data_IF_713212295367
#
_entry.id   IF_713212295367
#
_cell.length_a   1.000
_cell.length_b   1.000
_cell.length_c   1.000
_cell.angle_alpha   90.00
_cell.angle_beta   90.00
_cell.angle_gamma   90.00
#
_symmetry.space_group_name_H-M   'P 1'
#
loop_
_entity.id
_entity.type
_entity.pdbx_description
1 polymer ?
#
# COMPACT_ATOMS: atom_id res chain seq x y z
N UNK A 1 -5.36 21.84 16.76
CA UNK A 1 -6.20 22.46 16.39
C UNK A 1 -6.12 23.81 17.64
N UNK A 2 -6.71 24.80 16.42
CA UNK A 2 -7.42 26.22 17.27
C UNK A 2 -8.86 26.07 16.76
N UNK A 3 -9.36 26.43 18.81
CA UNK A 3 -11.04 26.92 18.03
C UNK A 3 -11.74 28.18 17.18
N UNK A 4 -12.45 27.86 16.09
CA UNK A 4 -13.02 28.29 15.38
C UNK A 4 -14.99 28.18 15.39
N UNK A 5 -15.18 29.54 17.02
CA UNK A 5 -16.47 28.87 17.10
C UNK A 5 -16.84 27.63 18.09
N UNK A 6 -17.80 26.86 17.47
CA UNK A 6 -18.23 25.84 18.04
C UNK A 6 -16.82 24.38 17.84
N UNK A 7 -16.39 24.65 16.21
CA UNK A 7 -15.46 23.75 15.92
C UNK A 7 -14.15 24.07 16.03
N UNK A 8 -13.37 23.04 15.89
CA UNK A 8 -11.58 23.28 15.69
C UNK A 8 -11.41 22.84 14.21
N UNK A 9 -10.23 24.25 13.86
CA UNK A 9 -9.48 23.96 13.02
C UNK A 9 -7.94 23.60 13.31
N UNK A 10 -7.32 23.32 12.33
CA UNK A 10 -6.28 23.08 12.26
C UNK A 10 -4.89 22.37 11.10
N UNK A 11 -3.87 21.76 10.91
CA UNK A 11 -3.54 21.57 10.22
C UNK A 11 -3.38 20.01 10.00
N UNK A 12 -3.73 19.26 8.74
CA UNK A 12 -4.68 17.96 9.23
C UNK A 12 -3.35 16.85 8.81
N UNK A 13 -3.71 15.77 9.61
CA UNK A 13 -2.58 14.73 10.05
C UNK A 13 -2.56 13.79 8.33
N UNK A 14 -3.36 13.67 7.81
CA UNK A 14 -3.63 12.84 6.72
C UNK A 14 -2.78 13.30 5.39
N UNK A 15 -2.13 14.61 5.30
CA UNK A 15 -1.07 15.16 4.41
C UNK A 15 -0.31 16.36 4.70
N UNK A 16 0.40 16.85 4.41
CA UNK A 16 1.47 17.95 4.86
C UNK A 16 0.99 18.86 3.62
N UNK A 17 0.71 20.08 4.68
CA UNK A 17 0.26 21.32 4.65
C UNK A 17 0.56 22.25 5.40
N UNK A 18 1.20 23.99 5.34
CA UNK A 18 1.37 24.72 5.94
C UNK A 18 -0.15 26.24 6.49
N UNK A 19 -0.81 25.52 6.03
CA UNK A 19 -2.15 26.56 5.89
C UNK A 19 -3.29 25.41 6.61
N UNK A 20 -3.89 25.92 7.65
CA UNK A 20 -4.64 24.80 8.04
C UNK A 20 -6.19 24.67 7.72
N UNK A 21 -6.16 23.63 6.88
CA UNK A 21 -7.35 22.93 5.95
C UNK A 21 -8.08 22.31 6.30
N UNK A 22 -7.74 21.42 7.85
CA UNK A 22 -8.64 19.99 8.46
C UNK A 22 -9.41 20.55 9.42
N UNK A 23 -10.59 20.50 9.49
CA UNK A 23 -12.15 20.44 10.24
C UNK A 23 -12.45 19.80 11.34
N UNK A 24 -12.98 20.10 12.46
CA UNK A 24 -13.05 18.91 13.46
C UNK A 24 -14.84 19.64 13.46
N UNK A 25 -16.12 18.92 13.55
CA UNK A 25 -17.38 19.85 13.59
C UNK A 25 -17.88 19.11 15.11
N UNK A 26 -17.72 19.78 15.77
CA UNK A 26 -18.08 19.31 17.16
C UNK A 26 -19.73 18.60 17.08
N UNK A 27 -20.68 19.48 16.67
CA UNK A 27 -22.28 19.28 16.23
C UNK A 27 -22.41 18.35 16.01
N UNK A 28 -21.48 17.64 14.34
CA UNK A 28 -21.91 16.43 13.69
C UNK A 28 -20.72 15.32 14.21
N UNK A 29 -19.83 15.55 14.91
CA UNK A 29 -18.88 14.36 15.45
C UNK A 29 -18.25 13.82 14.70
N UNK A 30 -18.03 15.20 13.10
CA UNK A 30 -16.95 14.70 11.88
C UNK A 30 -16.15 15.62 11.59
N UNK A 31 -14.93 15.03 10.48
CA UNK A 31 -13.69 16.09 9.97
C UNK A 31 -14.29 15.96 8.50
N UNK A 32 -13.37 17.07 8.51
CA UNK A 32 -13.32 16.98 6.84
C UNK A 32 -12.19 18.24 6.80
N UNK A 33 -11.52 17.64 5.38
CA UNK A 33 -10.06 18.57 5.16
C UNK A 33 -10.43 18.76 4.09
N UNK A 34 -10.17 20.04 3.97
CA UNK A 34 -10.61 20.82 2.52
C UNK A 34 -9.04 20.87 1.42
N UNK A 35 -8.20 20.94 2.23
CA UNK A 35 -6.95 20.63 0.83
C UNK A 35 -6.97 18.88 0.63
N UNK A 36 -6.85 17.97 1.19
CA UNK A 36 -7.14 16.66 0.61
C UNK A 36 -8.51 16.01 0.64
N UNK A 37 -9.60 16.60 1.04
CA UNK A 37 -10.93 15.48 0.21
C UNK A 37 -11.01 14.52 2.01
N UNK A 38 -10.23 14.38 3.06
CA UNK A 38 -9.98 13.55 3.98
C UNK A 38 -11.19 14.06 4.34
N UNK A 39 -12.05 13.20 4.98
CA UNK A 39 -13.57 13.52 6.11
C UNK A 39 -14.19 11.85 6.33
N UNK A 40 -14.67 12.32 7.09
CA UNK A 40 -15.39 11.23 7.90
C UNK A 40 -15.93 11.51 9.57
N UNK A 41 -16.16 10.23 10.08
CA UNK A 41 -16.16 10.50 11.65
C UNK A 41 -15.04 10.43 12.21
N UNK A 42 -15.18 9.64 13.63
CA UNK A 42 -14.26 9.47 14.31
C UNK A 42 -13.62 8.20 14.23
N UNK A 43 -14.31 7.11 14.00
CA UNK A 43 -14.11 5.57 13.60
C UNK A 43 -13.26 5.99 12.31
N UNK A 44 -13.49 6.59 11.42
CA UNK A 44 -12.95 6.61 10.33
C UNK A 44 -11.81 7.52 10.35
N UNK A 45 -11.59 8.23 11.09
CA UNK A 45 -10.33 9.36 11.52
C UNK A 45 -9.47 7.91 12.08
N UNK A 46 -9.59 7.11 12.92
CA UNK A 46 -8.81 6.35 13.54
C UNK A 46 -8.35 5.26 12.78
N UNK A 47 -9.04 4.34 11.96
CA UNK A 47 -8.62 4.03 10.94
C UNK A 47 -7.72 4.29 10.21
N UNK A 48 -8.25 5.55 9.75
CA UNK A 48 -6.91 6.48 8.93
C UNK A 48 -5.53 7.10 9.82
N UNK A 49 -5.59 7.19 10.90
CA UNK A 49 -4.44 7.68 11.49
C UNK A 49 -3.50 6.20 12.17
N UNK A 50 -4.10 5.37 12.64
CA UNK A 50 -3.73 4.72 12.96
C UNK A 50 -3.69 3.29 12.32
N UNK A 51 -4.02 3.40 10.92
CA UNK A 51 -4.41 1.96 10.13
C UNK A 51 -4.51 0.92 10.07
N UNK A 52 -5.82 1.47 10.99
CA UNK A 52 -6.89 0.00 11.61
C UNK A 52 -7.96 -0.56 10.28
N UNK A 53 -8.06 -1.50 10.29
CA UNK A 53 -9.78 -1.81 10.02
C UNK A 53 -10.74 -1.82 11.32
N UNK A 54 -12.18 -1.20 10.62
CA UNK A 54 -13.31 -0.38 11.20
C UNK A 54 -13.63 -1.53 12.42
N UNK A 55 -13.50 -2.59 12.78
CA UNK A 55 -13.76 -3.30 13.84
C UNK A 55 -12.61 -3.14 15.36
N UNK A 56 -11.44 -2.63 14.16
CA UNK A 56 -9.98 -2.66 15.28
C UNK A 56 -9.98 -0.93 16.00
N UNK A 57 -10.41 -0.43 15.30
CA UNK A 57 -10.98 1.08 15.11
C UNK A 57 -11.72 1.04 16.33
N UNK A 58 -13.16 0.41 15.58
CA UNK A 58 -13.96 0.47 17.04
C UNK A 58 -13.62 -0.04 18.63
N UNK A 59 -12.89 -1.04 18.54
CA UNK A 59 -12.14 -1.39 19.77
C UNK A 59 -11.22 -1.07 20.78
N UNK A 60 -10.16 -0.17 19.46
CA UNK A 60 -9.41 1.16 20.24
C UNK A 60 -10.24 2.19 20.63
N UNK A 61 -11.34 2.63 20.24
CA UNK A 61 -12.49 3.18 20.56
C UNK A 61 -12.68 3.54 21.94
N UNK A 62 -13.73 2.12 22.19
CA UNK A 62 -14.43 2.05 22.98
C UNK A 62 -13.26 1.16 24.18
N UNK A 63 -12.25 0.99 24.25
CA UNK A 63 -11.10 1.08 25.55
C UNK A 63 -10.06 2.15 25.77
N UNK A 64 -10.43 3.15 25.24
CA UNK A 64 -10.19 4.84 25.10
C UNK A 64 -11.26 5.38 25.84
N UNK A 65 -12.80 4.98 25.82
CA UNK A 65 -14.02 5.37 26.15
C UNK A 65 -14.14 4.46 27.69
N UNK A 66 -13.71 3.70 27.75
CA UNK A 66 -13.87 2.95 28.87
C UNK A 66 -15.34 1.94 28.46
N UNK A 67 -15.88 1.84 27.62
CA UNK A 67 -17.09 0.91 26.98
C UNK A 67 -16.22 -0.70 26.78
N UNK A 68 -16.93 -1.29 27.34
CA UNK A 68 -17.21 -2.80 27.01
C UNK A 68 -17.75 -3.08 26.28
N UNK A 69 -17.20 -3.47 24.57
CA UNK A 69 -18.09 -4.04 23.41
C UNK A 69 -18.17 -5.31 23.68
N UNK A 70 -19.50 -5.51 23.88
CA UNK A 70 -20.59 -7.27 23.53
C UNK A 70 -19.47 -7.62 22.86
N UNK A 71 -18.69 -9.03 22.94
CA UNK A 71 -18.04 -9.88 22.30
C UNK A 71 -19.35 -10.79 21.82
N UNK A 72 -19.46 -10.58 19.88
CA UNK A 72 -19.96 -11.53 19.22
C UNK A 72 -19.25 -12.58 19.29
N UNK A 73 -20.48 -14.06 19.45
CA UNK A 73 -20.05 -14.77 18.99
C UNK A 73 -18.94 -15.59 17.83
N UNK A 74 -19.13 -14.20 16.94
CA UNK A 74 -18.84 -13.92 15.22
C UNK A 74 -17.31 -13.48 15.09
N UNK A 75 -17.38 -12.36 16.11
CA UNK A 75 -16.13 -11.91 16.34
C UNK A 75 -14.80 -12.50 17.26
N UNK A 76 -15.44 -13.33 18.49
CA UNK A 76 -14.55 -14.65 18.51
C UNK A 76 -13.69 -15.29 17.89
N UNK A 77 -14.94 -15.72 17.13
CA UNK A 77 -14.11 -17.24 16.04
C UNK A 77 -13.63 -16.63 15.03
N UNK A 78 -13.58 -15.02 14.55
CA UNK A 78 -12.91 -14.77 13.54
C UNK A 78 -11.58 -14.30 14.36
N UNK A 79 -11.44 -13.48 15.24
CA UNK A 79 -10.16 -13.29 16.41
C UNK A 79 -9.36 -14.58 16.82
N UNK A 80 -10.23 -15.42 16.63
CA UNK A 80 -9.58 -17.28 16.97
C UNK A 80 -8.79 -17.49 16.10
N UNK A 81 -9.58 -17.46 14.94
CA UNK A 81 -8.68 -17.70 13.05
C UNK A 81 -7.88 -16.91 13.04
N UNK A 82 -7.53 -15.64 13.47
CA UNK A 82 -6.42 -15.08 13.05
C UNK A 82 -5.28 -15.36 14.01
N UNK A 83 -5.59 -15.36 15.51
CA UNK A 83 -4.39 -16.40 16.57
C UNK A 83 -3.80 -17.31 15.64
N UNK A 84 -5.21 -18.27 15.44
CA UNK A 84 -4.41 -19.89 15.12
C UNK A 84 -3.44 -19.74 13.58
N UNK A 85 -3.70 -18.39 12.73
CA UNK A 85 -2.96 -18.00 11.48
C UNK A 85 -1.73 -17.43 11.71
N UNK A 86 -1.48 -16.97 12.68
CA UNK A 86 -0.78 -16.57 13.10
C UNK A 86 0.71 -17.80 13.96
N UNK A 87 -0.38 -19.00 14.32
CA UNK A 87 0.52 -19.80 14.93
C UNK A 87 1.09 -20.85 13.79
N UNK A 88 0.02 -20.89 12.70
CA UNK A 88 0.25 -21.41 11.76
C UNK A 88 1.49 -20.76 10.82
N UNK A 89 1.83 -19.88 10.86
CA UNK A 89 2.70 -18.95 9.84
C UNK A 89 3.96 -19.13 10.53
N UNK A 90 3.58 -19.25 12.18
CA UNK A 90 4.89 -19.20 12.84
C UNK A 90 5.48 -20.35 12.75
N UNK A 91 5.03 -21.69 13.10
CA UNK A 91 5.45 -23.16 12.33
C UNK A 91 5.65 -23.28 10.67
N UNK A 92 5.46 -22.69 10.53
CA UNK A 92 5.59 -22.54 8.76
C UNK A 92 6.90 -22.16 8.66
N UNK A 93 7.08 -20.81 9.14
CA UNK A 93 8.15 -20.19 9.01
C UNK A 93 9.38 -21.06 9.70
N UNK A 94 9.27 -21.71 10.85
CA UNK A 94 10.32 -22.57 11.49
C UNK A 94 10.57 -23.75 11.02
N UNK A 95 9.92 -24.53 10.01
CA UNK A 95 9.77 -25.23 9.32
C UNK A 95 10.35 -25.08 8.45
N UNK A 96 10.23 -23.88 7.59
CA UNK A 96 11.41 -24.01 6.53
C UNK A 96 12.48 -23.74 6.71
N UNK A 97 12.64 -22.75 7.84
CA UNK A 97 13.48 -22.44 8.15
C UNK A 97 14.75 -23.66 8.85
N UNK A 98 14.62 -24.58 8.77
CA UNK A 98 15.29 -26.03 9.41
C UNK A 98 14.66 -26.52 8.17
N UNK A 99 14.21 -26.66 6.97
CA UNK A 99 14.37 -27.68 6.04
C UNK A 99 15.78 -26.47 5.33
N UNK A 100 15.75 -25.65 5.15
CA UNK A 100 16.83 -24.77 4.66
C UNK A 100 18.52 -25.26 5.52
N UNK A 101 18.69 -25.10 6.86
CA UNK A 101 19.92 -25.11 7.78
C UNK A 101 19.81 -26.55 7.86
N UNK A 102 18.97 -27.52 7.79
CA UNK A 102 19.56 -29.03 8.80
C UNK A 102 18.74 -30.09 7.82
N UNK A 103 18.08 -29.50 6.86
CA UNK A 103 17.40 -30.56 5.53
C UNK A 103 18.20 -31.23 4.52
N UNK A 104 17.75 -32.69 4.40
CA UNK A 104 18.65 -33.03 3.56
C UNK A 104 19.07 -31.68 1.93
N UNK A 105 18.04 -31.59 1.42
CA UNK A 105 18.06 -30.95 0.47
C UNK A 105 18.55 -29.80 0.83
N UNK A 106 20.13 -29.26 -0.08
CA UNK A 106 20.98 -28.40 0.44
C UNK A 106 20.49 -26.77 -0.84
N UNK A 107 19.68 -27.60 -2.19
CA UNK A 107 19.62 -26.70 -3.33
C UNK A 107 19.03 -25.09 -2.48
N UNK A 108 18.27 -25.20 -1.88
CA UNK A 108 18.14 -23.47 -1.32
C UNK A 108 19.17 -22.92 -0.46
N UNK A 109 20.31 -23.63 0.40
CA UNK A 109 21.56 -23.06 0.81
C UNK A 109 22.47 -22.52 -0.01
N UNK A 110 22.52 -23.42 -1.58
CA UNK A 110 23.36 -23.12 -2.44
C UNK A 110 22.78 -22.05 -2.84
N UNK A 111 21.14 -21.52 -3.45
CA UNK A 111 20.94 -20.74 -3.57
C UNK A 111 21.38 -19.19 -3.19
N UNK A 112 21.47 -19.39 -2.03
CA UNK A 112 21.54 -17.84 -1.00
C UNK A 112 22.87 -18.13 -1.06
N UNK A 113 24.40 -18.97 -0.60
CA UNK A 113 25.20 -18.73 -0.59
C UNK A 113 25.95 -18.49 -2.05
N UNK A 114 25.30 -18.87 -3.62
CA UNK A 114 25.54 -18.39 -4.78
C UNK A 114 24.82 -16.77 -5.18
N UNK A 115 24.37 -16.50 -4.40
CA UNK A 115 23.52 -15.06 -3.87
C UNK A 115 24.79 -14.26 -2.90
N UNK A 116 25.76 -15.18 -2.11
CA UNK A 116 26.60 -14.29 -1.18
C UNK A 116 25.94 -14.03 0.05
N UNK A 117 24.60 -14.23 0.35
CA UNK A 117 24.16 -14.00 1.47
C UNK A 117 25.75 -14.71 3.06
N UNK A 118 25.43 -13.51 4.08
CA UNK A 118 25.70 -14.07 5.00
C UNK A 118 24.56 -15.14 5.92
N UNK A 119 25.21 -16.08 6.80
CA UNK A 119 24.21 -16.86 8.15
C UNK A 119 23.50 -16.07 8.50
N UNK A 120 24.07 -14.86 8.93
CA UNK A 120 23.37 -14.19 9.93
C UNK A 120 22.43 -13.08 9.68
N UNK A 121 22.60 -12.95 7.90
CA UNK A 121 21.26 -12.06 7.46
C UNK A 121 20.06 -13.19 6.81
N UNK A 122 20.61 -14.51 6.81
CA UNK A 122 19.43 -15.75 6.69
C UNK A 122 18.90 -15.51 7.76
N UNK A 123 19.63 -16.18 9.05
CA UNK A 123 19.44 -15.66 10.51
C UNK A 123 18.33 -14.84 10.55
N UNK A 124 18.69 -13.52 10.23
CA UNK A 124 17.36 -12.06 10.40
C UNK A 124 16.48 -12.16 10.11
N UNK A 125 16.44 -13.03 8.64
CA UNK A 125 15.20 -12.09 8.06
C UNK A 125 14.77 -14.51 8.07
N UNK A 126 14.82 -14.78 8.65
CA UNK A 126 13.94 -16.50 8.90
C UNK A 126 14.09 -16.79 7.44
N UNK A 127 15.50 -16.85 6.56
CA UNK A 127 14.93 -17.83 5.21
C UNK A 127 14.99 -18.58 5.21
N UNK A 128 14.24 -19.23 3.79
CA UNK A 128 13.50 -20.57 4.47
C UNK A 128 13.88 -21.72 3.19
N UNK A 129 13.79 -22.63 3.19
CA UNK A 129 13.07 -23.66 2.06
C UNK A 129 12.16 -24.37 1.81
N UNK A 130 11.06 -24.28 1.06
CA UNK A 130 9.67 -25.68 1.02
C UNK A 130 10.45 -26.60 0.01
N UNK A 131 10.68 -28.10 0.34
CA UNK A 131 11.07 -28.91 -0.04
C UNK A 131 9.97 -29.15 -1.43
N UNK A 132 10.45 -30.28 -2.59
CA UNK A 132 9.76 -30.53 -3.67
C UNK A 132 8.42 -31.41 -3.18
N UNK A 133 8.30 -32.10 -2.11
CA UNK A 133 6.93 -33.00 -1.43
C UNK A 133 6.13 -31.74 -1.30
N UNK A 134 4.28 -32.90 -1.91
CA UNK A 134 2.97 -31.93 -1.71
C UNK A 134 2.60 -31.88 -0.61
N UNK A 135 2.96 -32.85 0.12
CA UNK A 135 2.47 -33.00 1.46
C UNK A 135 3.30 -32.70 2.61
N UNK A 136 4.52 -32.08 2.36
CA UNK A 136 5.63 -31.87 3.60
C UNK A 136 5.03 -31.11 4.69
N UNK A 137 4.68 -29.76 4.53
CA UNK A 137 4.45 -29.29 5.32
C UNK A 137 3.30 -29.15 5.94
N UNK A 138 1.90 -29.67 5.17
CA UNK A 138 1.08 -30.04 5.36
C UNK A 138 0.78 -31.37 6.82
N UNK A 139 1.66 -32.29 6.30
CA UNK A 139 1.71 -33.81 7.15
C UNK A 139 2.58 -32.93 8.89
N UNK A 140 3.52 -31.93 8.30
CA UNK A 140 3.98 -31.66 10.06
C UNK A 140 3.14 -30.49 10.60
N UNK A 141 2.23 -29.73 9.51
CA UNK A 141 1.35 -28.95 10.97
C UNK A 141 0.14 -29.77 10.89
N UNK A 142 -0.48 -30.72 10.57
CA UNK A 142 -1.08 -31.80 10.96
C UNK A 142 -0.80 -32.69 12.13
N UNK A 143 0.13 -32.80 12.60
CA UNK A 143 1.36 -33.18 13.72
C UNK A 143 0.67 -32.31 14.58
N UNK A 144 0.84 -31.16 14.39
CA UNK A 144 0.69 -29.99 15.19
C UNK A 144 -0.50 -29.78 15.81
N UNK A 145 -1.39 -30.57 15.34
CA UNK A 145 -3.10 -30.63 15.35
C UNK A 145 -3.36 -29.01 14.61
N UNK A 146 -2.97 -28.65 13.51
CA UNK A 146 -4.09 -27.85 12.72
C UNK A 146 -4.60 -28.39 11.76
N UNK A 147 -5.75 -28.02 11.31
CA UNK A 147 -6.74 -28.64 10.63
C UNK A 147 -6.60 -27.94 8.70
N UNK A 148 -7.33 -28.67 7.69
CA UNK A 148 -7.09 -28.40 6.72
C UNK A 148 -7.48 -26.95 6.41
N UNK A 149 -9.05 -26.16 7.07
CA UNK A 149 -9.54 -25.00 7.10
C UNK A 149 -8.31 -23.84 7.72
N UNK A 150 -7.75 -24.48 9.12
CA UNK A 150 -6.91 -23.40 9.12
C UNK A 150 -5.73 -23.21 8.30
N UNK A 151 -5.59 -24.31 7.81
CA UNK A 151 -4.39 -23.77 6.88
C UNK A 151 -4.79 -23.70 5.37
N UNK A 152 -5.25 -23.72 5.28
CA UNK A 152 -6.66 -22.96 3.81
C UNK A 152 -6.62 -21.33 3.78
N UNK A 153 -7.09 -21.44 5.59
CA UNK A 153 -7.20 -19.80 5.45
C UNK A 153 -5.94 -19.04 5.55
N UNK A 154 -4.56 -19.84 6.20
CA UNK A 154 -3.54 -19.36 6.46
C UNK A 154 -2.99 -19.33 4.27
N UNK A 155 -3.24 -19.68 3.90
CA UNK A 155 -3.37 -20.14 2.31
C UNK A 155 -1.23 -20.32 2.20
N UNK A 156 -1.06 -21.78 3.79
CA UNK A 156 0.01 -22.32 3.05
C UNK A 156 -0.16 -23.55 2.29
N UNK A 157 -1.58 -23.71 2.02
CA UNK A 157 -1.43 -24.65 1.48
C UNK A 157 -3.01 -25.05 0.88
N UNK A 158 -3.14 -25.33 -0.22
CA UNK A 158 -4.11 -25.14 -1.59
C UNK A 158 -4.92 -26.38 -1.43
N UNK A 159 -6.13 -26.31 -1.92
CA UNK A 159 -7.42 -27.29 -2.45
C UNK A 159 -6.84 -28.21 -3.76
N UNK A 160 -6.68 -29.52 -3.86
CA UNK A 160 -6.31 -30.24 -4.50
C UNK A 160 -7.80 -30.33 -5.66
N UNK A 161 -7.92 -30.83 -6.44
CA UNK A 161 -8.52 -30.84 -8.02
C UNK A 161 -9.98 -31.85 -7.39
N UNK A 162 -9.89 -32.50 -6.16
CA UNK A 162 -10.49 -33.05 -5.87
C UNK A 162 -11.80 -32.27 -4.75
N UNK A 163 -11.38 -31.49 -4.66
CA UNK A 163 -11.54 -30.18 -3.14
C UNK A 163 -11.54 -31.17 -1.96
N UNK A 164 -10.74 -32.36 -1.66
CA UNK A 164 -10.76 -32.44 -0.57
C UNK A 164 -10.00 -32.76 -0.35
N UNK A 165 -8.57 -32.70 -0.55
CA UNK A 165 -7.21 -32.80 -0.56
C UNK A 165 -6.31 -31.62 -0.49
N UNK A 166 -5.21 -31.36 0.28
CA UNK A 166 -5.00 -30.24 0.34
C UNK A 166 -3.23 -30.29 0.08
N UNK A 167 -2.63 -29.48 -0.72
CA UNK A 167 -1.13 -29.37 -0.96
C UNK A 167 -0.49 -28.81 -0.62
N UNK A 168 0.75 -28.74 -0.13
CA UNK A 168 1.32 -27.04 -0.16
C UNK A 168 1.52 -26.26 -0.78
N UNK A 169 1.20 -24.91 -0.74
CA UNK A 169 1.69 -24.27 -1.42
C UNK A 169 3.01 -23.69 -2.12
N UNK A 170 4.09 -23.79 -1.36
CA UNK A 170 5.19 -23.44 -2.15
C UNK A 170 5.49 -24.92 -1.28
N UNK A 171 6.49 -24.91 -3.44
CA UNK A 171 7.22 -26.38 -3.28
C UNK A 171 8.67 -26.02 -3.85
N UNK A 172 9.75 -26.51 -3.78
CA UNK A 172 10.97 -25.86 -4.54
C UNK A 172 11.02 -24.64 -4.64
N UNK A 173 10.95 -24.18 -3.62
CA UNK A 173 11.21 -22.76 -3.20
C UNK A 173 11.87 -22.64 -1.99
N UNK A 174 13.08 -21.06 -2.37
CA UNK A 174 13.48 -20.34 -1.15
C UNK A 174 12.67 -19.40 -1.19
N UNK A 175 12.48 -19.53 0.48
CA UNK A 175 11.26 -19.00 0.92
C UNK A 175 11.61 -17.42 1.92
N UNK A 176 10.75 -16.39 1.63
CA UNK A 176 11.15 -15.03 2.37
C UNK A 176 9.65 -14.96 3.25
N UNK A 177 10.05 -15.07 4.43
CA UNK A 177 9.06 -14.70 5.48
C UNK A 177 8.43 -13.04 5.75
N UNK A 178 6.96 -12.63 5.47
CA UNK A 178 7.00 -11.55 5.18
C UNK A 178 6.64 -10.89 7.13
N UNK A 179 7.04 -10.56 7.65
CA UNK A 179 6.72 -9.95 8.92
C UNK A 179 6.25 -8.67 9.14
N UNK A 180 5.11 -8.39 9.90
CA UNK A 180 4.50 -7.57 10.34
C UNK A 180 5.49 -6.33 11.29
N UNK A 181 4.77 -5.34 11.76
CA UNK A 181 5.65 -4.21 12.16
C UNK A 181 5.39 -4.92 14.17
N UNK A 182 4.70 -5.85 14.66
CA UNK A 182 4.96 -6.32 15.81
C UNK A 182 5.98 -7.48 16.00
N UNK A 183 6.46 -7.96 14.77
CA UNK A 183 7.60 -9.18 14.59
C UNK A 183 6.44 -9.91 14.12
N UNK A 184 4.96 -10.53 14.03
CA UNK A 184 4.48 -12.11 13.76
C UNK A 184 5.34 -12.18 11.86
N UNK A 185 5.17 -13.34 11.72
CA UNK A 185 5.43 -13.74 10.71
C UNK A 185 3.63 -13.86 10.02
N UNK A 186 3.14 -13.37 9.00
CA UNK A 186 1.63 -12.50 8.39
C UNK A 186 1.90 -13.48 6.80
N UNK A 187 3.05 -13.60 6.85
CA UNK A 187 3.18 -14.01 4.50
C UNK A 187 4.14 -14.79 4.35
N UNK A 188 4.28 -15.40 3.11
CA UNK A 188 5.48 -15.62 2.42
C UNK A 188 5.91 -15.02 1.00
N UNK A 189 6.71 -15.13 0.86
CA UNK A 189 7.11 -15.06 -0.42
C UNK A 189 8.12 -15.95 -0.89
N UNK A 190 7.40 -17.19 -1.98
CA UNK A 190 8.42 -18.16 -2.73
C UNK A 190 9.18 -17.95 -3.64
N UNK A 191 10.24 -18.04 -4.19
CA UNK A 191 11.21 -17.51 -5.38
C UNK A 191 11.19 -19.19 -5.86
N UNK A 192 10.98 -20.06 -7.08
CA UNK A 192 11.39 -21.28 -7.65
C UNK A 192 12.71 -21.51 -7.77
N UNK A 193 13.51 -22.62 -7.69
CA UNK A 193 14.76 -22.68 -7.47
C UNK A 193 15.10 -23.44 -9.45
N UNK A 194 14.07 -23.96 -9.95
CA UNK A 194 14.11 -24.63 -11.20
C UNK A 194 13.19 -23.70 -12.63
N UNK A 195 12.98 -24.01 -13.46
CA UNK A 195 12.46 -23.42 -14.41
C UNK A 195 11.17 -23.62 -14.39
N UNK A 196 10.11 -23.46 -12.93
CA UNK A 196 8.86 -23.52 -13.33
C UNK A 196 8.54 -22.15 -13.22
N UNK A 197 6.96 -22.09 -13.18
CA UNK A 197 6.79 -20.46 -12.91
C UNK A 197 5.29 -20.53 -12.21
N UNK A 198 4.69 -19.86 -11.58
CA UNK A 198 5.62 -18.04 -11.73
C UNK A 198 7.03 -18.58 -10.52
N UNK A 199 7.86 -17.15 -11.46
CA UNK A 199 9.62 -16.95 -10.79
C UNK A 199 9.06 -17.09 -9.26
N UNK A 200 8.32 -15.69 -8.99
CA UNK A 200 8.04 -15.25 -7.39
C UNK A 200 6.38 -15.87 -7.31
N UNK A 201 6.02 -16.44 -5.91
CA UNK A 201 4.95 -16.54 -5.55
C UNK A 201 4.66 -16.34 -4.34
N UNK A 202 3.60 -15.94 -4.09
CA UNK A 202 3.20 -14.70 -3.05
C UNK A 202 1.86 -15.27 -2.19
N UNK A 203 1.96 -15.51 -0.74
CA UNK A 203 0.71 -16.04 -0.03
C UNK A 203 -0.29 -15.01 -0.65
N UNK A 204 -1.18 -15.01 -0.73
CA UNK A 204 -2.66 -14.50 -0.93
C UNK A 204 -3.03 -13.85 0.18
N UNK A 205 -4.03 -12.67 -0.30
CA UNK A 205 -4.94 -12.13 0.77
C UNK A 205 -5.47 -13.19 1.86
N UNK A 206 -5.39 -12.35 3.17
CA UNK A 206 -5.57 -13.80 4.52
C UNK A 206 -5.91 -12.61 5.44
N UNK A 207 -6.80 -13.06 6.64
CA UNK A 207 -7.08 -12.29 7.43
C UNK A 207 -5.88 -11.89 8.48
N UNK A 208 -4.78 -12.15 8.16
CA UNK A 208 -3.81 -11.32 8.83
C UNK A 208 -2.68 -10.73 7.66
N UNK A 209 -2.75 -10.79 6.71
CA UNK A 209 -2.24 -10.17 5.56
C UNK A 209 -3.02 -9.74 4.51
N UNK A 210 -2.43 -8.54 3.91
CA UNK A 210 -2.98 -7.57 2.85
C UNK A 210 -1.80 -7.16 2.43
N UNK A 211 -1.71 -7.49 0.84
CA UNK A 211 -0.51 -7.12 0.33
C UNK A 211 -0.57 -5.47 0.05
N UNK A 212 -1.84 -4.76 -0.18
CA UNK A 212 -1.75 -3.30 -0.41
C UNK A 212 -1.81 -2.25 0.85
N UNK A 213 -1.29 -3.07 2.09
CA UNK A 213 -0.75 -2.54 2.99
C UNK A 213 0.78 -2.54 3.70
N UNK A 214 1.20 -3.96 3.44
CA UNK A 214 2.35 -4.25 3.98
C UNK A 214 3.45 -4.02 3.14
N UNK A 215 4.51 -3.90 3.88
CA UNK A 215 5.85 -3.65 2.96
C UNK A 215 7.16 -4.63 3.53
N UNK A 216 7.55 -5.50 2.36
CA UNK A 216 8.69 -5.90 3.10
C UNK A 216 9.90 -5.37 4.06
N UNK A 217 10.26 -5.72 4.78
CA UNK A 217 11.54 -5.13 5.96
C UNK A 217 11.02 -4.62 6.44
N UNK A 218 10.03 -3.57 6.49
CA UNK A 218 9.70 -2.64 7.31
C UNK A 218 9.75 -2.87 9.12
N UNK A 219 9.31 -3.44 9.35
CA UNK A 219 9.68 -3.97 10.78
C UNK A 219 10.84 -3.97 11.45
N UNK A 220 11.71 -4.23 10.52
CA UNK A 220 13.77 -3.36 10.52
C UNK A 220 13.57 -2.42 10.07
N UNK A 221 13.15 -1.62 9.09
CA UNK A 221 13.31 -0.36 8.65
C UNK A 221 12.89 0.55 9.31
N UNK A 222 12.11 0.79 10.02
CA UNK A 222 10.96 1.56 11.07
C UNK A 222 11.98 1.88 11.97
N UNK A 223 12.76 1.08 12.41
CA UNK A 223 14.09 1.27 13.58
C UNK A 223 15.22 2.11 13.57
N UNK A 224 15.23 2.45 11.91
CA UNK A 224 16.08 3.60 11.52
C UNK A 224 16.46 4.91 12.27
N UNK A 225 17.31 5.23 12.35
CA UNK A 225 17.30 6.83 13.23
C UNK A 225 17.27 8.02 11.85
N UNK A 226 17.28 7.38 10.90
CA UNK A 226 17.26 7.87 9.87
C UNK A 226 15.65 7.99 9.16
N UNK A 227 15.00 9.57 9.09
CA UNK A 227 14.37 9.48 8.31
C UNK A 227 14.02 9.77 7.15
N UNK A 228 14.67 8.86 6.38
CA UNK A 228 14.88 8.62 4.87
C UNK A 228 14.73 6.83 4.66
N UNK A 229 13.29 6.64 3.68
CA UNK A 229 13.59 4.92 3.13
C UNK A 229 14.06 5.22 2.19
N UNK A 230 14.52 3.63 1.73
CA UNK A 230 15.05 3.41 0.49
C UNK A 230 13.78 2.34 0.12
N UNK A 231 13.46 2.85 -1.12
CA UNK A 231 11.82 1.60 -1.80
C UNK A 231 12.92 1.01 -3.07
N UNK A 232 12.98 -0.46 -2.87
CA UNK A 232 13.55 -1.55 -3.81
C UNK A 232 12.11 -2.59 -4.29
N UNK A 233 12.08 -3.25 -5.49
CA UNK A 233 11.41 -3.81 -5.95
C UNK A 233 10.71 -5.44 -5.29
N UNK A 234 12.58 -5.63 -4.61
CA UNK A 234 12.26 -7.12 -4.53
C UNK A 234 12.88 -7.71 -3.09
N UNK A 235 12.57 -8.83 -2.65
CA UNK A 235 13.12 -9.39 -1.56
C UNK A 235 14.66 -9.45 -1.59
N UNK A 236 15.27 -9.68 -2.90
CA UNK A 236 16.68 -9.87 -2.66
C UNK A 236 17.01 -8.64 -2.79
N UNK A 237 16.79 -7.55 -3.13
CA UNK A 237 17.25 -6.31 -3.18
C UNK A 237 17.12 -5.86 -2.14
N UNK A 238 16.42 -6.00 -0.71
CA UNK A 238 15.79 -5.42 0.03
C UNK A 238 17.33 -6.24 0.99
N UNK A 239 17.74 -7.33 0.80
CA UNK A 239 18.45 -8.33 1.48
C UNK A 239 20.13 -7.85 1.06
N UNK A 240 20.08 -7.57 0.07
CA UNK A 240 21.61 -7.15 -0.29
C UNK A 240 21.56 -5.75 0.15
N UNK A 241 20.76 -5.23 -0.49
CA UNK A 241 20.98 -3.52 0.59
C UNK A 241 21.25 -3.49 1.74
N UNK A 242 20.17 -3.89 2.66
CA UNK A 242 20.58 -4.62 4.16
C UNK A 242 21.64 -5.58 4.76
N UNK A 243 21.65 -6.25 3.99
CA UNK A 243 23.19 -7.13 4.22
C UNK A 243 24.46 -6.11 4.15
N UNK A 244 24.20 -5.07 3.04
CA UNK A 244 25.12 -4.22 2.58
C UNK A 244 25.08 -2.80 4.14
N UNK A 245 24.90 -2.78 5.15
CA UNK A 245 24.55 -1.69 6.00
C UNK A 245 23.31 -0.85 6.08
N UNK A 246 22.63 -0.69 4.64
CA UNK A 246 21.72 -0.11 4.62
C UNK A 246 20.42 -0.51 5.31
N UNK A 247 19.68 -0.22 6.73
CA UNK A 247 18.67 -1.03 7.53
C UNK A 247 17.61 -0.52 6.92
N UNK A 248 17.70 0.80 6.40
CA UNK A 248 16.22 1.50 5.94
C UNK A 248 16.08 1.73 4.37
N UNK A 249 15.79 0.32 4.63
CA UNK A 249 15.24 -0.64 3.29
C UNK A 249 13.81 -1.45 3.20
N UNK A 250 12.99 -1.24 2.43
CA UNK A 250 11.91 -1.66 1.96
C UNK A 250 11.27 -2.47 0.49
N UNK A 251 10.46 -3.26 0.19
CA UNK A 251 10.11 -2.93 -1.03
C UNK A 251 8.96 -3.84 -0.78
N UNK A 252 8.06 -3.10 -1.76
CA UNK A 252 6.49 -3.69 -2.07
C UNK A 252 6.88 -5.60 -2.33
N UNK A 253 5.35 -5.55 -2.58
CA UNK A 253 5.11 -7.57 -2.09
C UNK A 253 4.37 -8.29 -3.96
N UNK A 254 5.73 -8.04 -4.74
CA UNK A 254 5.02 -8.16 -6.00
C UNK A 254 4.55 -7.65 -6.46
N UNK A 255 3.48 -6.28 -5.96
CA UNK A 255 2.59 -5.50 -6.96
C UNK A 255 3.48 -4.25 -7.02
N UNK A 256 3.00 -3.32 -7.72
CA UNK A 256 3.43 -1.68 -7.89
C UNK A 256 2.68 -1.01 -6.76
N UNK A 257 3.73 -0.74 -6.31
CA UNK A 257 3.04 0.52 -5.10
C UNK A 257 2.20 1.20 -5.10
N UNK A 258 1.27 0.80 -3.30
CA UNK A 258 0.06 1.50 -3.37
C UNK A 258 0.21 2.23 -2.56
N UNK A 259 -1.11 3.42 -2.57
CA UNK A 259 -1.50 4.81 -1.43
C UNK A 259 -1.49 4.27 -0.41
N UNK A 260 -1.79 2.90 0.16
CA UNK A 260 -1.53 2.87 1.51
C UNK A 260 -0.52 2.82 2.00
N UNK A 261 0.40 2.23 1.24
CA UNK A 261 1.80 1.61 1.46
C UNK A 261 2.75 2.98 1.19
N UNK A 262 2.31 3.86 0.71
CA UNK A 262 2.77 5.63 0.74
C UNK A 262 2.62 5.91 1.83
N UNK A 263 1.08 6.30 2.54
CA UNK A 263 1.11 6.90 3.77
C UNK A 263 1.47 5.74 4.84
N UNK A 264 2.04 4.98 4.76
CA UNK A 264 2.25 4.03 5.76
C UNK A 264 3.81 4.43 6.11
N UNK A 265 4.75 4.30 4.16
CA UNK A 265 6.24 5.03 4.98
C UNK A 265 5.85 6.49 5.34
N UNK A 266 4.96 7.19 5.30
CA UNK A 266 4.93 8.57 5.39
C UNK A 266 5.09 8.62 7.12
N UNK A 267 4.74 7.58 7.29
CA UNK A 267 4.71 7.49 9.13
C UNK A 267 6.17 7.32 9.58
N UNK A 268 7.16 6.63 9.08
CA UNK A 268 8.31 6.69 9.01
C UNK A 268 9.65 7.69 8.67
N UNK A 269 9.45 7.89 7.46
CA UNK A 269 10.27 8.90 6.92
C UNK A 269 9.84 10.08 6.30
N UNK A 270 10.63 10.99 6.07
CA UNK A 270 10.10 12.33 5.23
C UNK A 270 10.41 12.23 3.74
N UNK A 271 11.86 11.18 3.24
CA UNK A 271 12.31 10.89 1.99
C UNK A 271 12.17 9.87 1.98
N UNK A 272 11.78 9.50 0.52
CA UNK A 272 12.35 8.11 -0.38
C UNK A 272 13.22 8.46 -1.37
N UNK A 273 13.65 6.95 -1.36
CA UNK A 273 15.05 7.02 -2.29
C UNK A 273 14.86 5.58 -2.88
N UNK A 274 14.10 5.73 -4.28
CA UNK A 274 13.69 4.96 -5.25
C UNK A 274 14.97 4.32 -5.73
N UNK A 275 15.08 2.92 -5.74
CA UNK A 275 16.41 2.12 -6.12
C UNK A 275 15.65 1.15 -6.83
N UNK A 276 14.56 1.10 -7.94
CA UNK A 276 14.11 0.21 -9.17
C UNK A 276 15.14 -0.23 -10.10
N UNK A 277 14.69 -1.41 -10.42
CA UNK A 277 15.21 -1.95 -11.74
C UNK A 277 15.53 -0.83 -12.91
N UNK A 278 16.80 -0.88 -13.82
CA UNK A 278 16.84 -0.52 -14.69
C UNK A 278 16.19 -0.22 -15.54
N UNK A 279 15.43 -1.66 -15.75
CA UNK A 279 14.61 -1.67 -16.81
C UNK A 279 13.45 -1.02 -17.55
N UNK A 280 12.55 -1.40 -18.44
CA UNK A 280 11.72 -0.68 -18.86
C UNK A 280 10.34 -0.70 -18.16
N UNK A 281 10.42 -1.57 -17.54
CA UNK A 281 9.50 -1.89 -16.69
C UNK A 281 9.50 -1.23 -14.73
N UNK A 282 10.40 -1.28 -14.28
CA UNK A 282 11.28 -0.79 -13.21
C UNK A 282 10.90 1.07 -13.55
N UNK A 283 11.37 1.75 -14.83
CA UNK A 283 10.78 2.65 -15.05
C UNK A 283 9.17 3.59 -14.86
N UNK A 284 8.57 2.36 -15.63
CA UNK A 284 7.26 2.67 -15.24
C UNK A 284 7.11 2.51 -13.59
N UNK A 285 7.16 2.05 -13.33
CA UNK A 285 6.92 1.49 -11.88
C UNK A 285 7.85 2.73 -10.79
N UNK A 286 8.61 3.46 -11.29
CA UNK A 286 9.06 4.24 -10.62
C UNK A 286 8.10 5.77 -10.85
N UNK A 287 7.90 5.43 -12.03
CA UNK A 287 6.95 6.84 -12.26
C UNK A 287 5.61 7.22 -11.65
N UNK A 288 5.58 5.62 -11.28
CA UNK A 288 3.65 5.44 -10.48
C UNK A 288 4.23 5.80 -9.08
N UNK A 289 5.65 5.79 -8.34
CA UNK A 289 6.17 5.50 -7.28
C UNK A 289 6.08 7.01 -6.98
N UNK A 290 6.76 8.03 -7.59
CA UNK A 290 6.76 9.17 -7.69
C UNK A 290 5.43 9.91 -7.32
N UNK A 291 4.43 9.80 -8.26
CA UNK A 291 3.43 10.03 -7.92
C UNK A 291 2.37 9.62 -6.37
N UNK A 292 2.55 8.48 -6.19
CA UNK A 292 1.80 8.20 -4.87
C UNK A 292 2.38 8.42 -3.57
N UNK A 293 4.24 8.78 -3.40
CA UNK A 293 4.96 9.38 -2.85
C UNK A 293 4.69 10.87 -2.23
N UNK A 294 4.33 11.50 -3.60
CA UNK A 294 3.96 12.71 -3.93
C UNK A 294 2.98 13.04 -2.90
N UNK A 295 1.99 12.28 -3.47
CA UNK A 295 0.69 12.76 -2.62
C UNK A 295 0.39 12.09 -1.81
N UNK A 296 1.72 11.37 -0.40
CA UNK A 296 1.46 11.28 0.47
C UNK A 296 2.15 12.13 0.87
N UNK A 297 2.66 13.02 0.53
CA UNK A 297 3.64 13.97 0.75
C UNK A 297 5.17 13.90 1.58
N UNK A 298 5.72 12.42 0.77
CA UNK A 298 6.86 12.38 0.74
C UNK A 298 7.77 13.06 -0.11
N UNK A 299 8.71 13.38 0.23
CA UNK A 299 9.85 13.63 -1.13
C UNK A 299 10.75 12.87 -1.36
N UNK A 300 10.67 12.44 -2.45
CA UNK A 300 11.22 11.44 -3.63
C UNK A 300 12.44 11.93 -4.15
N UNK A 301 13.35 10.82 -4.14
CA UNK A 301 14.36 10.60 -4.68
C UNK A 301 15.09 9.61 -5.75
N UNK A 302 15.37 9.45 -6.37
CA UNK A 302 16.27 8.54 -7.38
C UNK A 302 17.05 8.22 -7.26
N UNK A 303 17.68 6.79 -7.28
CA UNK A 303 19.06 6.07 -7.90
C UNK A 303 19.35 5.73 -9.11
N UNK A 304 20.32 5.91 -10.30
CA UNK A 304 20.46 5.30 -11.15
C UNK A 304 21.22 4.55 -11.26
N UNK A 305 21.61 2.93 -11.45
CA UNK A 305 22.71 2.36 -11.11
C UNK A 305 23.08 2.03 -12.71
N UNK A 306 24.12 2.94 -12.70
CA UNK A 306 24.91 2.55 -14.30
C UNK A 306 26.05 1.45 -14.17
N UNK A 307 25.75 0.37 -14.91
CA UNK A 307 26.55 -0.16 -15.11
C UNK A 307 26.36 -1.50 -14.33
N UNK A 308 24.87 -1.61 -13.54
CA UNK A 308 24.16 -2.88 -13.26
C UNK A 308 22.44 -2.85 -13.07
N UNK A 309 21.77 -3.85 -13.55
CA UNK A 309 20.66 -3.75 -13.86
C UNK A 309 19.55 -3.43 -12.43
N UNK A 310 20.43 -4.46 -10.93
CA UNK A 310 19.34 -4.13 -10.32
C UNK A 310 20.75 -3.82 -8.94
N UNK A 311 20.29 -3.30 -7.65
CA UNK A 311 20.73 -3.31 -6.78
C UNK A 311 21.65 -4.45 -6.01
N UNK A 312 21.18 -5.81 -6.22
CA UNK A 312 21.82 -6.68 -6.12
C UNK A 312 23.02 -6.85 -6.53
N UNK A 313 22.91 -6.58 -8.03
CA UNK A 313 23.97 -6.69 -9.29
C UNK A 313 24.76 -5.67 -8.57
N UNK A 314 24.23 -4.62 -8.71
CA UNK A 314 25.15 -2.76 -8.01
C UNK A 314 26.50 -3.40 -6.93
N UNK A 315 25.64 -3.72 -5.89
CA UNK A 315 26.38 -4.08 -4.70
C UNK A 315 27.65 -4.95 -4.95
N UNK A 316 27.13 -6.16 -5.49
CA UNK A 316 28.07 -6.94 -5.84
C UNK A 316 29.33 -6.86 -6.86
N UNK A 317 28.70 -5.69 -7.71
CA UNK A 317 30.20 -5.18 -8.89
C UNK A 317 30.93 -4.19 -8.42
N UNK A 318 30.36 -3.01 -7.38
CA UNK A 318 30.77 -1.89 -7.16
C UNK A 318 30.95 -1.62 -5.12
N UNK A 319 30.12 -2.73 -4.44
CA UNK A 319 30.56 -2.45 -3.20
C UNK A 319 29.72 -1.16 -2.80
N UNK A 320 29.43 -1.82 -1.58
CA UNK A 320 28.63 -0.92 -0.42
C UNK A 320 29.02 0.77 0.02
N UNK A 321 30.69 0.76 -0.58
CA UNK A 321 30.67 2.67 -0.58
C UNK A 321 30.15 3.24 -1.52
N UNK A 322 30.31 2.89 -2.73
CA UNK A 322 29.92 3.13 -4.06
C UNK A 322 28.27 3.46 -4.23
N UNK A 323 27.79 2.58 -3.70
CA UNK A 323 26.34 2.46 -3.41
C UNK A 323 25.78 3.47 -2.36
N UNK A 324 26.70 3.78 -1.04
CA UNK A 324 26.36 5.31 -0.15
C UNK A 324 26.47 6.41 -1.24
N UNK A 325 27.50 6.61 -1.83
CA UNK A 325 27.58 7.06 -2.92
C UNK A 325 26.61 8.05 -3.85
N UNK A 326 26.19 6.60 -4.27
CA UNK A 326 24.60 7.17 -5.18
C UNK A 326 23.31 7.42 -4.52
N UNK A 327 23.35 6.66 -2.98
CA UNK A 327 22.38 7.34 -2.18
C UNK A 327 22.39 8.94 -1.97
N UNK A 328 23.85 9.46 -1.73
CA UNK A 328 23.62 10.95 -1.28
C UNK A 328 23.97 11.80 -2.47
N UNK A 329 24.49 11.26 -3.33
CA UNK A 329 24.22 11.99 -4.63
C UNK A 329 22.44 11.91 -5.34
N UNK A 330 21.82 11.42 -4.95
CA UNK A 330 20.40 10.88 -5.50
C UNK A 330 19.77 12.31 -5.97
N UNK A 331 19.39 12.24 -7.08
CA UNK A 331 18.58 13.07 -7.81
C UNK A 331 17.07 13.06 -7.12
N UNK A 332 16.46 14.62 -7.34
CA UNK A 332 15.05 14.59 -6.69
C UNK A 332 14.34 14.23 -8.06
N UNK A 333 13.16 13.42 -7.48
CA UNK A 333 12.57 12.95 -8.54
C UNK A 333 11.57 14.18 -9.46
N UNK A 334 11.48 14.94 -9.16
CA UNK A 334 11.69 16.25 -10.62
C UNK A 334 12.73 16.70 -11.82
N UNK A 335 14.54 16.44 -10.68
CA UNK A 335 14.64 16.46 -11.86
C UNK A 335 15.37 15.79 -12.87
N UNK A 336 15.00 14.09 -12.13
CA UNK A 336 15.36 13.08 -12.91
C UNK A 336 13.85 13.25 -13.97
N UNK A 337 12.40 13.63 -13.82
CA UNK A 337 11.87 13.70 -14.92
C UNK A 337 11.88 14.85 -16.05
N UNK A 338 12.52 15.82 -15.16
CA UNK A 338 12.64 16.91 -16.56
C UNK A 338 14.14 16.42 -17.60
N UNK A 339 14.47 15.58 -17.23
CA UNK A 339 15.93 15.02 -17.79
C UNK A 339 15.55 14.49 -18.62
N UNK A 340 14.78 13.60 -18.39
CA UNK A 340 13.79 12.27 -19.18
C UNK A 340 12.92 13.13 -20.18
N UNK A 341 12.46 14.02 -20.10
CA UNK A 341 11.58 15.20 -21.02
C UNK A 341 13.06 15.21 -22.10
N UNK A 342 14.06 15.72 -22.12
CA UNK A 342 14.81 15.82 -22.84
C UNK A 342 15.35 14.74 -24.25
N UNK A 343 15.24 13.56 -23.59
CA UNK A 343 15.51 12.44 -24.69
C UNK A 343 14.96 12.00 -25.82
N UNK A 344 15.47 12.11 -26.82
CA UNK A 344 14.85 11.94 -27.94
C UNK A 344 14.54 12.60 -28.56
N UNK A 345 15.00 13.98 -27.80
CA UNK A 345 14.58 15.19 -28.82
C UNK A 345 16.08 16.09 -29.30
N UNK A 346 16.14 16.66 -30.35
CA UNK A 346 16.76 17.77 -30.90
C UNK A 346 16.75 18.99 -29.74
N UNK A 347 17.04 19.68 -29.01
CA UNK A 347 16.75 20.65 -28.42
C UNK A 347 17.59 22.36 -28.48
N UNK A 348 18.39 21.91 -29.73
CA UNK A 348 18.84 22.98 -30.90
C UNK A 348 17.45 23.84 -31.29
N UNK A 349 16.98 22.87 -31.72
CA UNK A 349 15.64 23.35 -33.07
C UNK A 349 14.32 23.58 -32.14
N UNK A 350 13.96 24.46 -32.83
CA UNK A 350 12.46 25.17 -31.95
C UNK A 350 11.34 24.07 -31.68
N UNK A 351 11.50 23.21 -32.62
CA UNK A 351 10.38 22.46 -32.31
C UNK A 351 10.64 21.51 -31.37
N UNK A 352 11.98 21.26 -30.94
CA UNK A 352 12.23 20.15 -30.19
C UNK A 352 12.33 20.73 -28.27
N UNK A 353 12.49 22.14 -28.67
CA UNK A 353 12.39 23.35 -27.74
C UNK A 353 10.79 22.95 -26.83
N UNK A 354 10.00 23.47 -28.19
CA UNK A 354 8.39 23.38 -27.82
C UNK A 354 8.13 22.11 -27.46
N UNK A 355 8.27 20.88 -28.00
CA UNK A 355 8.38 19.51 -27.49
C UNK A 355 8.56 19.38 -25.91
N UNK A 356 9.99 19.91 -25.79
CA UNK A 356 10.74 19.67 -24.19
C UNK A 356 9.49 20.52 -23.09
N UNK A 357 9.20 21.77 -24.06
CA UNK A 357 8.19 22.56 -22.90
C UNK A 357 7.14 22.20 -22.57
N UNK A 358 6.61 21.41 -23.51
CA UNK A 358 4.84 20.65 -23.29
C UNK A 358 5.55 19.68 -22.65
N UNK A 359 6.36 18.28 -22.48
CA UNK A 359 6.54 17.59 -21.68
C UNK A 359 6.70 18.32 -19.90
N UNK A 360 7.60 19.05 -20.20
CA UNK A 360 7.77 20.00 -18.50
C UNK A 360 6.91 20.17 -18.70
N UNK A 361 5.84 21.00 -18.79
CA UNK A 361 4.70 21.35 -18.54
C UNK A 361 3.84 20.21 -17.60
N UNK A 362 3.40 18.90 -18.64
CA UNK A 362 3.05 18.01 -17.79
C UNK A 362 3.87 17.81 -16.25
N UNK A 363 5.00 17.67 -16.33
CA UNK A 363 5.88 16.86 -15.10
C UNK A 363 5.86 18.15 -14.17
N UNK A 364 5.85 19.46 -14.33
CA UNK A 364 5.70 20.89 -13.15
C UNK A 364 4.17 21.07 -12.91
N UNK A 365 3.05 20.10 -13.80
CA UNK A 365 1.99 20.45 -13.34
C UNK A 365 1.41 19.14 -11.80
N UNK A 366 2.51 18.11 -11.79
CA UNK A 366 2.20 17.30 -10.93
C UNK A 366 2.86 17.47 -9.65
N UNK A 367 3.53 18.34 -9.55
CA UNK A 367 4.40 18.91 -8.06
C UNK A 367 2.99 19.61 -7.11
N UNK A 368 2.67 19.17 -5.98
CA UNK A 368 2.06 19.22 -4.98
C UNK A 368 2.24 21.33 -4.39
N UNK A 369 3.25 21.18 -4.08
CA UNK A 369 3.71 21.89 -3.67
C UNK A 369 4.03 22.88 -4.29
N UNK A 370 3.28 24.27 -3.47
CA UNK A 370 3.41 25.14 -4.92
C UNK A 370 4.88 26.01 -5.03
N UNK A 371 5.40 26.20 -3.67
CA UNK A 371 6.91 26.55 -3.63
C UNK A 371 7.72 25.99 -4.43
N UNK A 372 7.65 24.83 -4.34
CA UNK A 372 8.48 23.84 -5.06
C UNK A 372 8.59 23.29 -6.25
N UNK A 373 7.24 23.72 -6.74
CA UNK A 373 6.98 23.90 -8.32
C UNK A 373 7.00 25.99 -8.86
N UNK A 374 7.19 26.60 -8.00
CA UNK A 374 7.46 27.67 -8.58
C UNK A 374 9.33 27.99 -8.66
N UNK A 375 9.74 26.93 -7.65
CA UNK A 375 11.15 26.86 -8.03
C UNK A 375 11.96 26.23 -9.44
N UNK A 376 11.01 25.32 -9.81
CA UNK A 376 11.27 24.19 -10.94
C UNK A 376 10.78 25.17 -12.20
N UNK A 377 10.16 25.94 -12.29
CA UNK A 377 9.09 26.83 -13.02
C UNK A 377 10.46 27.62 -13.70
N UNK A 378 10.57 28.53 -12.46
CA UNK A 378 11.78 28.96 -12.45
C UNK A 378 13.37 28.65 -13.51
N UNK A 379 13.68 27.64 -12.75
CA UNK A 379 14.94 27.02 -13.49
C UNK A 379 14.54 26.37 -14.72
N UNK A 380 13.50 25.69 -15.16
CA UNK A 380 12.95 25.57 -16.60
C UNK A 380 12.70 26.87 -17.40
N UNK A 381 12.14 27.43 -17.19
CA UNK A 381 12.17 29.41 -17.65
C UNK A 381 13.65 29.34 -18.00
N UNK A 382 14.29 29.47 -16.54
CA UNK A 382 15.87 30.08 -17.58
C UNK A 382 16.73 29.49 -18.52
N UNK A 383 16.48 28.09 -18.03
CA UNK A 383 16.92 26.95 -18.83
C UNK A 383 17.07 27.19 -20.37
N UNK A 384 15.74 27.68 -21.02
CA UNK A 384 15.06 27.21 -22.05
C UNK A 384 14.70 28.72 -23.04
N UNK A 385 15.47 29.74 -22.06
CA UNK A 385 15.34 30.85 -22.25
C UNK A 385 13.58 31.96 -22.58
N UNK A 386 12.89 31.38 -21.83
CA UNK A 386 11.35 31.67 -22.08
C UNK A 386 10.77 31.98 -20.20
N UNK A 387 9.68 33.20 -20.93
CA UNK A 387 8.79 33.64 -19.83
C UNK A 387 8.96 33.31 -18.93
N UNK A 388 8.52 32.99 -17.18
CA UNK A 388 8.44 32.48 -16.15
C UNK A 388 6.79 32.52 -16.03
N UNK A 389 6.37 33.60 -16.92
CA UNK A 389 4.84 34.02 -16.45
C UNK A 389 4.04 32.97 -18.09
N UNK A 390 4.57 32.87 -19.45
CA UNK A 390 3.75 32.14 -19.97
C UNK A 390 4.25 30.54 -19.61
N UNK A 391 4.77 30.33 -18.90
CA UNK A 391 5.41 28.92 -18.43
C UNK A 391 4.40 28.28 -17.07
N UNK A 392 4.02 29.55 -16.35
CA UNK A 392 3.09 29.35 -15.10
C UNK A 392 1.89 29.56 -16.13
N UNK A 393 1.08 30.27 -16.72
CA UNK A 393 0.26 29.80 -16.90
C UNK A 393 -0.30 28.19 -18.39
N UNK A 394 0.69 28.02 -18.58
CA UNK A 394 0.71 27.04 -19.47
C UNK A 394 0.22 25.52 -18.18
N UNK A 395 1.30 25.52 -17.18
CA UNK A 395 1.14 24.68 -15.96
C UNK A 395 -0.57 24.62 -15.19
N UNK A 396 -0.91 25.84 -15.10
CA UNK A 396 -1.98 26.09 -14.40
C UNK A 396 -3.17 25.75 -14.93
N UNK A 397 -3.05 25.71 -16.30
CA UNK A 397 -4.19 25.40 -17.31
C UNK A 397 -4.39 23.88 -17.51
N UNK A 398 -2.65 23.33 -17.23
CA UNK A 398 -2.79 21.98 -17.53
C UNK A 398 -3.29 21.29 -16.24
N UNK A 399 -3.04 21.88 -14.80
CA UNK A 399 -3.73 21.32 -13.58
C UNK A 399 -5.08 21.73 -13.55
N UNK A 400 -5.82 22.23 -14.20
CA UNK A 400 -7.34 23.06 -14.55
C UNK A 400 -7.66 21.60 -15.19
N UNK A 401 -7.34 21.25 -16.42
CA UNK A 401 -7.76 20.09 -17.23
C UNK A 401 -7.88 18.74 -16.31
N UNK A 402 -6.30 18.47 -15.77
CA UNK A 402 -6.49 17.33 -14.99
C UNK A 402 -7.53 17.34 -13.97
N UNK A 403 -7.84 18.21 -13.40
CA UNK A 403 -8.80 18.51 -12.46
C UNK A 403 -10.49 18.34 -12.37
N UNK A 404 -10.60 18.97 -13.73
CA UNK A 404 -12.16 18.55 -14.44
C UNK A 404 -12.05 17.20 -15.28
N UNK A 405 -10.85 16.71 -15.44
CA UNK A 405 -10.74 15.44 -15.92
C UNK A 405 -11.01 14.28 -14.80
N UNK A 406 -10.77 14.52 -13.94
CA UNK A 406 -10.52 13.37 -12.62
C UNK A 406 -12.61 13.56 -11.67
N UNK A 407 -12.51 15.00 -12.02
CA UNK A 407 -14.24 15.12 -11.79
C UNK A 407 -14.77 14.37 -12.45
N UNK A 408 -14.66 14.52 -14.23
CA UNK A 408 -15.52 13.89 -14.76
C UNK A 408 -15.60 12.61 -14.73
N UNK A 409 -14.20 11.71 -14.46
CA UNK A 409 -13.95 10.14 -14.34
C UNK A 409 -14.87 9.59 -13.01
N UNK A 410 -14.58 10.32 -11.77
CA UNK A 410 -15.59 9.82 -10.69
C UNK A 410 -17.08 10.58 -10.64
N UNK A 411 -17.16 11.24 -11.63
CA UNK A 411 -18.71 11.02 -11.72
C UNK A 411 -19.24 10.24 -12.71
N UNK A 412 -18.39 9.66 -14.03
CA UNK A 412 -18.67 8.80 -14.42
C UNK A 412 -18.59 7.27 -13.24
N UNK A 413 -17.67 7.02 -12.60
CA UNK A 413 -17.07 6.28 -11.42
C UNK A 413 -18.66 6.17 -10.99
N UNK A 414 -19.37 7.17 -10.31
CA UNK A 414 -20.46 7.33 -9.56
C UNK A 414 -21.70 6.67 -10.54
N UNK A 415 -21.89 7.11 -11.55
CA UNK A 415 -22.67 6.70 -12.63
C UNK A 415 -22.86 5.16 -12.88
N UNK A 416 -21.49 5.13 -13.09
CA UNK A 416 -21.36 3.68 -13.67
C UNK A 416 -21.44 2.21 -12.22
N UNK A 417 -21.35 2.44 -11.28
CA UNK A 417 -21.80 1.57 -10.52
C UNK A 417 -23.12 1.38 -9.96
N UNK A 418 -23.17 0.09 -10.42
CA UNK A 418 -24.62 -0.64 -10.62
C UNK A 418 -25.12 -0.16 -9.04
N UNK A 419 -25.82 0.54 -8.97
CA UNK A 419 -27.02 0.86 -7.62
C UNK A 419 -27.16 -1.06 -6.92
N UNK A 420 -26.59 -0.67 -5.84
CA UNK A 420 -26.80 -2.07 -4.99
C UNK A 420 -27.34 -2.87 -5.32
N UNK A 421 -27.36 -4.03 -6.03
CA UNK A 421 -28.33 -5.19 -5.74
C UNK A 421 -27.68 -6.00 -4.41
N UNK A 422 -28.27 -5.60 -3.69
CA UNK A 422 -29.22 -6.38 -2.73
C UNK A 422 -29.00 -7.62 -3.10
N UNK A 423 -28.12 -8.53 -2.77
CA UNK A 423 -28.29 -10.22 -2.93
C UNK A 423 -29.51 -10.61 -2.31
N UNK A 424 -30.26 -9.94 -1.37
CA UNK A 424 -31.61 -10.68 -0.37
C UNK A 424 -32.70 -10.14 -0.75
N UNK A 425 -32.57 -9.31 -1.90
CA UNK A 425 -34.33 -8.53 -1.98
C UNK A 425 -33.66 -7.83 -3.76
N UNK A 426 -33.90 -8.86 -4.55
CA UNK A 426 -33.69 -8.61 -5.89
C UNK A 426 -35.02 -7.23 -6.88
N UNK A 427 -35.82 -7.30 -5.98
CA UNK A 427 -37.01 -6.54 -5.97
C UNK A 427 -36.34 -5.19 -6.00
N UNK A 428 -35.47 -4.51 -4.86
CA UNK A 428 -35.26 -2.81 -4.36
C UNK A 428 -34.40 -2.59 -6.27
N UNK A 429 -33.88 -3.53 -6.82
CA UNK A 429 -33.27 -2.68 -8.09
C UNK A 429 -34.46 -2.19 -8.88
N UNK A 430 -35.16 -2.34 -8.81
CA UNK A 430 -36.79 -2.14 -9.68
C UNK A 430 -37.11 -0.94 -9.46
N UNK A 431 -37.82 -1.08 -8.30
CA UNK A 431 -38.51 0.42 -7.51
C UNK A 431 -37.64 1.53 -6.60
N UNK A 432 -36.49 1.70 -7.02
CA UNK A 432 -35.35 3.33 -6.36
C UNK A 432 -36.27 4.08 -5.51
N UNK A 433 -37.27 4.26 -6.44
CA UNK A 433 -37.66 5.89 -5.85
C UNK A 433 -38.82 5.50 -4.27
N UNK A 434 -39.46 4.51 -4.70
CA UNK A 434 -40.46 3.87 -3.70
C UNK A 434 -39.23 3.40 -2.69
N UNK A 435 -38.49 2.65 -2.70
CA UNK A 435 -37.32 2.16 -1.55
C UNK A 435 -36.78 3.10 -0.82
N UNK A 436 -36.05 4.47 -1.47
CA UNK A 436 -35.99 5.56 -1.18
C UNK A 436 -37.08 6.60 0.02
N UNK A 437 -38.31 6.16 -0.99
CA UNK A 437 -39.37 6.85 0.32
C UNK A 437 -39.45 6.06 1.77
N UNK A 438 -39.62 4.64 1.59
CA UNK A 438 -39.66 3.47 2.94
C UNK A 438 -38.50 3.67 3.51
N UNK A 439 -37.67 4.19 3.13
CA UNK A 439 -35.95 4.42 4.13
C UNK A 439 -36.84 5.82 4.89
N UNK A 440 -37.14 6.66 4.04
CA UNK A 440 -37.13 8.01 4.52
C UNK A 440 -38.40 8.00 5.57
N UNK A 441 -39.28 7.21 4.96
CA UNK A 441 -40.14 7.02 6.33
C UNK A 441 -40.20 6.37 7.40
N UNK A 442 -38.88 5.38 7.28
CA UNK A 442 -38.60 4.59 8.54
C UNK A 442 -37.60 5.75 9.19
N UNK A 443 -36.33 6.27 8.44
CA UNK A 443 -35.55 6.78 9.44
C UNK A 443 -36.03 8.44 10.36
N UNK A 444 -37.61 8.95 9.18
CA UNK A 444 -38.72 9.82 10.08
C UNK A 444 -38.93 9.02 11.41
N UNK A 445 -39.84 8.03 11.51
CA UNK A 445 -39.94 7.38 12.18
C UNK A 445 -39.31 6.76 13.15
N UNK A 446 -37.99 6.82 13.26
CA UNK A 446 -36.67 6.20 14.50
C UNK A 446 -36.90 8.13 14.84
N UNK A 447 -36.50 8.83 14.13
CA UNK A 447 -36.18 10.09 14.76
C UNK A 447 -37.64 10.77 15.83
N UNK A 448 -38.83 10.39 15.69
CA UNK A 448 -40.27 11.04 15.97
C UNK A 448 -41.11 9.29 16.46
N UNK A 449 -40.71 8.99 17.39
CA UNK A 449 -41.55 7.60 18.00
C UNK A 449 -42.92 8.15 18.34
N UNK A 450 -43.17 9.43 18.07
CA UNK A 450 -44.26 9.87 18.51
C UNK A 450 -45.69 9.85 17.18
N UNK A 451 -44.86 9.47 16.42
CA UNK A 451 -45.47 9.44 15.19
C UNK A 451 -46.23 8.18 14.27
N UNK A 452 -45.48 7.19 14.86
CA UNK A 452 -45.93 5.79 14.57
C UNK A 452 -47.19 5.50 14.12
N UNK A 453 -47.90 5.89 15.31
CA UNK A 453 -49.45 5.49 14.88
C UNK A 453 -50.19 6.38 13.77
N UNK A 454 -49.96 7.60 13.76
CA UNK A 454 -50.42 8.72 12.85
C UNK A 454 -49.85 7.78 11.52
N UNK A 455 -48.93 7.53 11.31
CA UNK A 455 -47.95 6.87 10.13
C UNK A 455 -48.87 6.04 9.69
N UNK A 456 -48.79 4.87 10.40
CA UNK A 456 -48.91 3.39 10.53
C UNK A 456 -50.71 3.67 10.00
N UNK A 457 -51.21 4.44 10.88
CA UNK A 457 -52.93 4.62 10.59
C UNK A 457 -53.26 5.36 8.86
N UNK A 458 -51.93 5.62 8.40
CA UNK A 458 -52.32 6.39 6.97
C UNK A 458 -51.77 5.12 5.88
N UNK A 459 -51.30 4.38 6.32
CA UNK A 459 -50.61 3.54 5.32
C UNK A 459 -50.77 2.10 5.50
N UNK A 460 -50.95 1.28 4.77
CA UNK A 460 -51.35 -0.24 4.16
C UNK A 460 -50.05 -0.99 4.17
N UNK A 461 -50.30 -2.23 4.17
CA UNK A 461 -48.95 -3.09 4.01
C UNK A 461 -48.16 -3.22 2.72
N UNK A 462 -49.50 -3.05 1.73
CA UNK A 462 -49.38 -2.75 -0.13
C UNK A 462 -48.62 -1.80 0.21
N UNK A 463 -48.10 -0.83 0.64
CA UNK A 463 -47.32 0.56 -0.04
C UNK A 463 -45.69 0.52 0.50
N UNK A 464 -45.39 -0.90 0.97
CA UNK A 464 -44.43 -1.01 1.11
C UNK A 464 -43.64 -2.22 0.57
N UNK A 465 -42.48 -2.24 -0.15
CA UNK A 465 -42.12 -2.98 -1.83
C UNK A 465 -40.57 -3.93 -0.33
N UNK A 466 -40.37 -3.49 0.64
CA UNK A 466 -39.30 -4.12 1.13
C UNK A 466 -39.64 -4.72 2.58
#
# INVERSE_FOLDING_TARGET
LKRSGHDAVGLCPFHSEKTPSFHVYNDTQSFYCFGCGAGGDVITFIKRIENLEYIEAVKLLAQRGGLDIPEDSRDNKAAMLKKRIYEINRETANFYFRQLVSGPDKRGLQYFAGRKLRPETIKKYGLGYAPSGWHTLSTHLHSLGFTNREMLAADVVRLGKDEKSVYDTFRERVIFPIIDLRGNVIAFGGRILGDGSPKYLNTSETPVFQKKRNLFSLNFAKNSPLKRMILAEGYMDVIAINQAGFENVVATLGTSLTGEQARTLKTYAEDVIIAYDSDSAGQKATQRAINLLSEAGLNTRIIKMEGAKDPDEFLKKFGPHRFKLLLDNSDGAINFELAKCKEGLDTETDTGKVELLKRSVKVLSMIYNRLERDVYISKVARENDISIDILRAQIDSEIKKRRNSEKKSEWTAIKSKPYYSDPLVPEVSKALKEVKAEEGILAYLFRYPDKIETVMSSMTDDCFIT
#
